data_IF_336090230838
#
_entry.id   IF_336090230838
#
_cell.length_a   1.000
_cell.length_b   1.000
_cell.length_c   1.000
_cell.angle_alpha   90.00
_cell.angle_beta   90.00
_cell.angle_gamma   90.00
#
_symmetry.space_group_name_H-M   'P 1'
#
loop_
_entity.id
_entity.type
_entity.pdbx_description
1 polymer ?
#
# COMPACT_ATOMS: atom_id res chain seq x y z
N UNK A 1 7.89 -25.57 2.46
CA UNK A 1 6.84 -24.44 2.19
C UNK A 1 5.89 -24.69 1.15
N UNK A 2 4.55 -24.74 1.72
CA UNK A 2 3.13 -24.85 0.74
C UNK A 2 2.85 -24.47 -0.27
N UNK A 3 2.36 -24.85 -1.63
CA UNK A 3 2.63 -24.23 -2.67
C UNK A 3 1.24 -23.49 -2.95
N UNK A 4 1.33 -22.35 -2.96
CA UNK A 4 0.53 -21.58 -3.24
C UNK A 4 -0.04 -20.26 -2.13
N UNK A 5 0.83 -19.99 -1.38
CA UNK A 5 0.71 -19.07 -0.57
C UNK A 5 1.55 -18.11 -0.97
N UNK A 6 2.56 -17.56 -1.70
CA UNK A 6 3.07 -16.50 -2.36
C UNK A 6 2.80 -15.26 -2.61
N UNK A 7 2.73 -14.23 -1.68
CA UNK A 7 2.05 -12.85 -2.16
C UNK A 7 0.50 -13.21 -1.49
N UNK A 8 0.06 -14.02 -1.11
CA UNK A 8 -1.59 -14.16 -0.63
C UNK A 8 -1.16 -14.03 0.70
N UNK A 9 -0.30 -12.43 1.41
CA UNK A 9 -0.84 -12.45 2.78
C UNK A 9 -1.87 -11.08 3.00
N UNK A 10 -1.75 -11.23 4.07
CA UNK A 10 -2.94 -9.76 5.09
C UNK A 10 -1.49 -8.57 5.66
N UNK A 11 -2.36 -7.60 5.74
CA UNK A 11 -1.88 -6.44 5.75
C UNK A 11 -2.50 -6.25 7.23
N UNK A 12 -1.41 -5.38 8.35
CA UNK A 12 -2.20 -4.95 9.26
C UNK A 12 -2.92 -3.72 9.29
N UNK A 13 -3.90 -3.60 9.86
CA UNK A 13 -4.39 -1.98 9.78
C UNK A 13 -4.16 -1.26 11.07
N UNK A 14 -2.97 -0.18 10.34
CA UNK A 14 -2.50 0.81 11.77
C UNK A 14 -3.16 1.73 11.67
N UNK A 15 -4.73 1.77 11.90
CA UNK A 15 -5.63 3.27 12.07
C UNK A 15 -6.06 3.88 10.81
N UNK A 16 -7.05 3.81 10.33
CA UNK A 16 -7.42 4.35 9.16
C UNK A 16 -6.42 3.89 7.87
N UNK A 17 -5.66 2.87 7.75
CA UNK A 17 -4.70 2.77 6.53
C UNK A 17 -5.43 2.06 5.69
N UNK A 18 -6.96 1.21 5.60
CA UNK A 18 -7.65 0.22 4.82
C UNK A 18 -7.39 0.78 3.17
N UNK A 19 -7.01 2.00 2.87
CA UNK A 19 -6.77 2.74 1.73
C UNK A 19 -5.64 2.86 1.54
N UNK A 20 -4.59 2.28 2.19
CA UNK A 20 -3.02 2.13 1.80
C UNK A 20 -3.28 0.84 1.30
N UNK A 21 -3.89 -0.58 2.46
CA UNK A 21 -3.85 -1.64 2.38
C UNK A 21 -4.76 -2.23 0.94
N UNK A 22 -5.18 -1.80 0.45
CA UNK A 22 -6.29 -2.04 -0.57
C UNK A 22 -5.47 -1.87 -1.87
N UNK A 23 -5.02 -0.43 -1.67
CA UNK A 23 -4.13 -0.04 -2.77
C UNK A 23 -2.47 -1.25 -3.21
N UNK A 24 -2.12 -1.42 -1.62
CA UNK A 24 -0.80 -2.15 -1.70
C UNK A 24 -1.15 -3.70 -1.98
N UNK A 25 -2.55 -3.89 -1.72
CA UNK A 25 -2.59 -5.21 -2.00
C UNK A 25 -2.61 -5.46 -3.60
N UNK A 26 -3.71 -4.47 -4.36
CA UNK A 26 -3.66 -3.98 -5.79
C UNK A 26 -2.40 -4.57 -6.19
N UNK A 27 -1.35 -3.62 -6.24
CA UNK A 27 -0.10 -3.26 -6.71
C UNK A 27 1.08 -4.68 -6.40
N UNK A 28 0.60 -5.73 -5.36
CA UNK A 28 1.50 -6.58 -4.93
C UNK A 28 1.08 -7.56 -6.20
N UNK A 29 -0.42 -7.97 -6.70
CA UNK A 29 -0.79 -8.79 -7.40
C UNK A 29 -0.60 -8.46 -8.86
N UNK A 30 0.00 -6.97 -9.31
CA UNK A 30 0.18 -6.79 -10.38
C UNK A 30 1.66 -7.24 -10.92
N UNK A 31 1.51 -8.13 -11.56
CA UNK A 31 2.51 -9.31 -12.03
C UNK A 31 3.67 -8.41 -12.49
N UNK A 32 3.69 -7.58 -13.16
CA UNK A 32 4.91 -6.88 -14.02
C UNK A 32 5.92 -6.43 -13.02
N UNK A 33 4.83 -5.53 -12.16
CA UNK A 33 5.32 -4.30 -11.05
C UNK A 33 6.22 -5.45 -9.86
N UNK A 34 5.57 -6.75 -9.48
CA UNK A 34 5.87 -7.32 -8.40
C UNK A 34 7.23 -7.94 -8.99
N UNK A 35 7.03 -8.26 -10.62
CA UNK A 35 8.53 -9.07 -10.79
C UNK A 35 9.63 -8.24 -10.68
N UNK A 36 9.51 -6.85 -11.08
CA UNK A 36 10.14 -5.61 -11.19
C UNK A 36 11.28 -5.63 -9.71
N UNK A 37 9.88 -5.70 -8.61
CA UNK A 37 10.51 -5.34 -7.31
C UNK A 37 11.41 -6.52 -6.48
N UNK A 38 10.96 -7.79 -7.23
CA UNK A 38 11.48 -9.23 -6.74
C UNK A 38 12.84 -9.09 -7.11
N UNK A 39 13.44 -9.24 -8.47
CA UNK A 39 14.02 -8.79 -9.04
C UNK A 39 15.52 -7.82 -8.56
N UNK A 40 15.23 -7.23 -8.04
CA UNK A 40 16.11 -6.40 -7.10
C UNK A 40 16.00 -5.35 -8.20
N UNK A 41 15.90 -5.21 -9.20
CA UNK A 41 16.07 -4.06 -9.86
C UNK A 41 15.91 -2.24 -10.01
N UNK A 42 14.99 -2.59 -8.62
CA UNK A 42 14.92 -1.18 -7.98
C UNK A 42 16.23 -0.10 -8.09
N UNK A 43 17.31 -0.78 -7.24
CA UNK A 43 18.86 0.06 -7.18
C UNK A 43 19.11 0.79 -8.53
N UNK A 44 18.97 0.10 -9.70
CA UNK A 44 19.62 0.67 -11.22
C UNK A 44 18.92 1.60 -11.34
N UNK A 45 17.44 1.40 -11.55
CA UNK A 45 16.70 2.40 -12.01
C UNK A 45 16.35 3.94 -11.01
N UNK A 46 16.76 3.45 -9.50
CA UNK A 46 16.00 4.32 -8.54
C UNK A 46 16.82 6.09 -8.95
N UNK A 47 16.46 6.91 -9.16
CA UNK A 47 16.64 7.88 -9.12
C UNK A 47 16.57 9.11 -7.81
N UNK A 48 17.59 8.88 -7.00
CA UNK A 48 17.58 9.48 -5.81
C UNK A 48 17.62 11.29 -5.51
N UNK A 49 18.41 11.93 -6.62
CA UNK A 49 18.58 12.87 -7.00
C UNK A 49 16.88 14.19 -7.26
N UNK A 50 15.87 12.86 -7.41
CA UNK A 50 14.88 13.98 -8.27
C UNK A 50 13.99 14.69 -7.51
N UNK A 51 14.11 16.05 -7.60
CA UNK A 51 13.39 17.03 -6.77
C UNK A 51 11.88 16.69 -6.23
N UNK A 52 11.75 15.67 -7.19
CA UNK A 52 9.93 15.75 -6.63
C UNK A 52 9.63 14.22 -6.69
N UNK A 53 10.86 13.04 -5.97
CA UNK A 53 10.98 12.12 -5.52
C UNK A 53 11.01 12.06 -4.16
N UNK A 54 10.86 11.01 -3.71
CA UNK A 54 10.99 10.81 -1.98
C UNK A 54 12.09 10.24 -1.94
N UNK A 55 13.36 10.79 -2.88
CA UNK A 55 14.52 10.14 -2.42
C UNK A 55 14.71 8.65 -1.99
N UNK A 56 14.02 8.34 -2.61
CA UNK A 56 13.95 7.05 -3.05
C UNK A 56 13.00 6.09 -1.79
N UNK A 57 12.76 6.84 -0.65
CA UNK A 57 12.49 6.05 0.12
C UNK A 57 11.06 5.43 0.55
N UNK A 58 10.02 5.88 -0.75
CA UNK A 58 8.75 5.00 -0.83
C UNK A 58 8.98 3.96 -1.87
N UNK A 59 10.05 4.15 -2.58
CA UNK A 59 10.18 2.70 -3.34
C UNK A 59 10.70 1.48 -2.80
N UNK A 60 11.97 2.01 -1.98
CA UNK A 60 12.77 1.19 -1.19
C UNK A 60 11.89 0.93 0.05
N UNK A 61 10.98 0.91 0.70
CA UNK A 61 9.92 0.73 1.58
C UNK A 61 8.98 -0.09 1.05
N UNK A 62 8.59 -0.34 -0.16
CA UNK A 62 7.66 -1.04 -1.04
C UNK A 62 8.13 -2.25 -1.31
N UNK A 63 9.24 -1.74 -2.00
CA UNK A 63 10.47 -3.05 -2.28
C UNK A 63 10.76 -3.84 -0.89
N UNK A 64 10.90 -3.46 0.02
CA UNK A 64 11.02 -4.41 1.47
C UNK A 64 9.51 -5.22 1.95
N UNK A 65 8.51 -4.45 1.71
CA UNK A 65 7.14 -5.07 1.82
C UNK A 65 6.56 -6.16 1.13
N UNK A 66 6.87 -6.45 -0.40
CA UNK A 66 6.34 -7.15 -1.50
C UNK A 66 7.75 -8.28 -1.31
N UNK A 67 9.05 -7.97 -0.81
CA UNK A 67 9.33 -9.40 -0.42
C UNK A 67 9.22 -9.85 0.88
N UNK A 68 9.11 -9.40 1.95
CA UNK A 68 8.11 -9.93 2.70
C UNK A 68 6.97 -10.42 2.53
N UNK A 69 6.38 -9.95 1.86
CA UNK A 69 4.48 -10.76 0.91
C UNK A 69 5.06 -12.31 0.32
N UNK A 70 6.03 -12.09 -0.17
CA UNK A 70 6.41 -13.17 -1.13
C UNK A 70 6.88 -14.40 -1.21
N UNK A 71 8.27 -14.04 -0.26
CA UNK A 71 9.80 -14.95 0.12
C UNK A 71 8.87 -15.15 1.95
N UNK A 72 8.16 -14.27 2.74
CA UNK A 72 8.59 -14.32 3.76
C UNK A 72 7.19 -15.56 3.92
N UNK A 73 7.14 -16.70 5.66
CA UNK A 73 6.28 -17.30 5.92
C UNK A 73 5.54 -16.67 6.78
N UNK A 74 5.05 -15.71 7.20
CA UNK A 74 4.33 -15.02 7.95
C UNK A 74 2.81 -14.41 6.98
N UNK A 75 1.95 -14.78 8.02
CA UNK A 75 -0.43 -14.28 7.38
C UNK A 75 -0.26 -13.46 7.30
N UNK A 76 0.33 -12.52 7.79
CA UNK A 76 0.22 -11.19 7.92
C UNK A 76 1.61 -10.30 7.74
N UNK A 77 1.60 -9.36 7.18
CA UNK A 77 2.85 -8.20 6.73
C UNK A 77 2.12 -6.97 7.65
N UNK A 78 3.42 -6.29 8.66
CA UNK A 78 3.35 -5.03 8.94
C UNK A 78 3.70 -3.77 7.57
N UNK A 79 2.80 -3.14 7.15
CA UNK A 79 3.41 -2.15 6.29
C UNK A 79 3.13 -0.43 7.11
N UNK A 80 4.08 -0.90 8.38
CA UNK A 80 4.40 0.82 9.07
C UNK A 80 5.49 1.43 8.27
N UNK A 81 7.05 0.67 7.95
CA UNK A 81 7.52 1.75 6.99
C UNK A 81 7.20 2.20 5.67
N UNK A 82 6.28 1.54 4.90
CA UNK A 82 6.02 1.78 3.91
C UNK A 82 5.13 2.88 3.96
N UNK A 83 3.79 3.05 5.20
CA UNK A 83 3.17 3.98 6.06
C UNK A 83 3.96 5.66 6.14
N UNK A 84 4.67 5.07 6.79
CA UNK A 84 5.79 6.31 7.06
C UNK A 84 6.55 7.14 6.23
N UNK A 85 6.95 6.44 4.93
CA UNK A 85 7.52 6.59 4.26
C UNK A 85 6.71 7.58 3.11
N UNK A 86 5.20 6.90 2.73
CA UNK A 86 4.41 7.76 1.98
C UNK A 86 3.69 9.26 3.06
N UNK A 87 3.86 8.94 4.19
CA UNK A 87 3.04 10.03 5.03
C UNK A 87 4.14 11.25 5.55
N UNK A 88 5.29 10.74 5.06
CA UNK A 88 6.74 11.94 5.31
C UNK A 88 6.27 12.32 3.29
N UNK A 89 6.17 11.83 2.61
CA UNK A 89 6.18 12.23 1.19
C UNK A 89 5.15 13.21 0.27
N UNK A 90 3.42 12.46 1.38
CA UNK A 90 2.69 13.24 1.02
C UNK A 90 2.05 13.10 2.35
N UNK A 91 2.15 14.53 3.30
CA UNK A 91 1.13 13.97 4.66
C UNK A 91 -0.48 14.35 4.03
N UNK A 92 -1.09 13.37 5.23
CA UNK A 92 -2.29 12.58 4.85
C UNK A 92 -3.34 13.87 4.33
N UNK A 93 -3.24 15.30 4.75
CA UNK A 93 -3.97 16.61 4.24
C UNK A 93 -4.13 15.97 2.90
N UNK A 94 -3.59 15.61 2.24
CA UNK A 94 -3.11 15.91 1.14
C UNK A 94 -3.71 14.02 0.30
N UNK A 95 -3.82 13.01 1.44
CA UNK A 95 -4.59 11.72 1.15
C UNK A 95 -5.80 11.51 1.92
N UNK A 96 -6.16 12.02 2.67
CA UNK A 96 -7.18 11.68 3.27
C UNK A 96 -8.42 11.75 2.56
N UNK A 97 -8.96 10.66 2.04
CA UNK A 97 -10.50 10.44 2.17
C UNK A 97 -11.00 10.54 3.54
N UNK A 98 -12.32 11.82 2.96
CA UNK A 98 -12.77 12.53 4.39
C UNK A 98 -12.67 11.38 5.17
N UNK A 99 -12.43 11.40 6.60
CA UNK A 99 -12.57 11.23 7.65
C UNK A 99 -14.33 10.43 7.64
N UNK A 100 -14.87 9.57 7.35
CA UNK A 100 -16.99 9.54 7.90
C UNK A 100 -16.75 9.13 9.16
N UNK A 101 -16.16 10.88 9.67
CA UNK A 101 -17.32 11.32 10.72
C UNK A 101 -18.85 11.45 9.71
N UNK A 102 -19.52 10.62 10.39
CA UNK A 102 -20.66 11.33 9.98
C UNK A 102 -21.76 12.51 10.44
N UNK A 103 -21.35 13.81 9.47
CA UNK A 103 -21.95 14.62 9.85
C UNK A 103 -23.09 13.88 9.23
N UNK A 104 -24.03 14.48 9.95
CA UNK A 104 -25.79 13.49 9.93
C UNK A 104 -26.51 14.23 8.89
N UNK A 105 -25.49 14.67 7.66
CA UNK A 105 -26.41 15.32 6.27
C UNK A 105 -25.69 14.44 5.02
N UNK A 106 -24.99 13.64 5.34
CA UNK A 106 -24.48 12.32 4.59
C UNK A 106 -25.12 11.33 3.99
N UNK A 107 -25.48 10.55 5.01
CA UNK A 107 -26.27 9.15 4.91
C UNK A 107 -27.48 8.67 4.06
N UNK A 108 -27.72 10.20 3.35
CA UNK A 108 -29.26 10.05 2.84
C UNK A 108 -29.00 9.79 1.77
N UNK A 109 -27.65 9.73 1.13
CA UNK A 109 -28.09 9.85 -0.81
C UNK A 109 -27.20 8.02 -0.93
N UNK A 110 -26.85 7.40 -0.11
CA UNK A 110 -26.05 6.38 -0.29
C UNK A 110 -27.43 4.96 0.21
N UNK A 111 -27.91 4.85 0.65
CA UNK A 111 -29.32 4.23 0.87
C UNK A 111 -30.25 4.27 -0.17
N UNK A 112 -30.28 5.00 -1.27
CA UNK A 112 -31.31 4.54 -2.38
C UNK A 112 -31.12 4.39 -3.92
N UNK A 113 -29.69 4.09 -3.71
CA UNK A 113 -28.85 3.38 -5.10
C UNK A 113 -28.41 1.74 -4.86
N UNK A 114 -28.74 1.12 -3.72
CA UNK A 114 -28.73 -0.33 -3.74
C UNK A 114 -29.92 -1.56 -3.62
N UNK A 115 -31.01 -0.72 -3.90
CA UNK A 115 -32.47 -1.71 -4.46
C UNK A 115 -32.85 -1.68 -5.44
N UNK A 116 -32.02 -2.63 -6.41
CA UNK A 116 -33.09 -3.02 -7.52
C UNK A 116 -33.28 -4.95 -6.68
#
# INVERSE_FOLDING_TARGET
PLPGRRGSVGLVNLGNTCYLNSAVQCLAHTLPLTRYFLAHRLAEDLNPSSPLGSGGRVARAYERLVKEMWFGEARVCNPQALKAAVTRFSPPSLLAMPSTTPTSSWSSSWTSSTRT
#
